data_IF_766476942453
#
_entry.id   IF_766476942453
#
_cell.length_a   1.000
_cell.length_b   1.000
_cell.length_c   1.000
_cell.angle_alpha   90.00
_cell.angle_beta   90.00
_cell.angle_gamma   90.00
#
_symmetry.space_group_name_H-M   'P 1'
#
loop_
_entity.id
_entity.type
_entity.pdbx_description
1 polymer ?
#
# COMPACT_ATOMS: atom_id res chain seq x y z
N UNK A 1 -9.91 13.05 -20.22
CA UNK A 1 -8.50 12.21 -20.06
C UNK A 1 -9.18 11.07 -20.24
N UNK A 2 -9.94 10.08 -20.04
CA UNK A 2 -10.21 8.70 -19.96
C UNK A 2 -10.84 8.21 -21.44
N UNK A 3 -11.17 9.13 -22.28
CA UNK A 3 -11.54 8.40 -23.32
C UNK A 3 -10.68 8.01 -24.66
N UNK A 4 -9.33 8.79 -24.55
CA UNK A 4 -8.46 8.63 -25.61
C UNK A 4 -7.86 6.55 -24.90
N UNK A 5 -7.76 6.17 -23.72
CA UNK A 5 -7.61 4.78 -23.54
C UNK A 5 -8.10 3.96 -23.95
N UNK A 6 -9.64 3.75 -24.55
CA UNK A 6 -10.76 3.23 -25.07
C UNK A 6 -10.69 3.22 -26.50
N UNK A 7 -10.24 3.96 -27.17
CA UNK A 7 -10.28 4.52 -28.49
C UNK A 7 -9.56 3.32 -29.51
N UNK A 8 -8.32 3.19 -29.11
CA UNK A 8 -7.99 1.36 -29.53
C UNK A 8 -8.00 0.12 -29.36
N UNK A 9 -8.11 -0.32 -30.23
CA UNK A 9 -8.22 -2.25 -29.91
C UNK A 9 -6.65 -2.55 -28.95
N UNK A 10 -5.69 -1.82 -29.09
CA UNK A 10 -4.20 -1.99 -28.55
C UNK A 10 -4.51 -1.23 -27.26
N UNK A 11 -4.65 -0.12 -27.17
CA UNK A 11 -4.70 0.35 -26.08
C UNK A 11 -5.69 0.24 -24.91
N UNK A 12 -6.63 -0.82 -25.66
CA UNK A 12 -7.80 -1.86 -24.75
C UNK A 12 -7.03 -3.15 -24.47
N UNK A 13 -6.28 -3.62 -24.86
CA UNK A 13 -5.59 -4.69 -24.68
C UNK A 13 -4.38 -4.60 -23.55
N UNK A 14 -3.74 -3.71 -24.10
CA UNK A 14 -2.66 -3.38 -22.62
C UNK A 14 -2.79 -2.96 -21.16
N UNK A 15 -4.37 -2.06 -21.00
CA UNK A 15 -5.34 -2.14 -20.26
C UNK A 15 -5.87 -3.12 -19.30
N UNK A 16 -6.53 -4.32 -20.35
CA UNK A 16 -6.63 -5.22 -19.38
C UNK A 16 -5.14 -6.15 -19.10
N UNK A 17 -4.22 -6.60 -19.76
CA UNK A 17 -2.71 -6.68 -19.49
C UNK A 17 -2.80 -6.31 -18.14
N UNK A 18 -2.88 -5.10 -17.78
CA UNK A 18 -2.39 -3.89 -16.83
C UNK A 18 -3.16 -4.37 -15.50
N UNK A 19 -4.72 -4.60 -15.75
CA UNK A 19 -5.64 -4.87 -15.00
C UNK A 19 -5.56 -5.94 -14.63
N UNK A 20 -5.05 -7.35 -14.83
CA UNK A 20 -4.96 -8.51 -14.73
C UNK A 20 -3.62 -8.51 -14.10
N UNK A 21 -2.89 -7.78 -14.48
CA UNK A 21 -1.46 -7.99 -13.57
C UNK A 21 -2.15 -7.73 -12.01
N UNK A 22 -2.13 -6.41 -11.89
CA UNK A 22 -3.35 -5.92 -10.48
C UNK A 22 -3.36 -7.22 -10.09
N UNK A 23 -4.61 -7.75 -10.60
CA UNK A 23 -5.21 -8.62 -9.67
C UNK A 23 -4.22 -9.84 -9.57
N UNK A 24 -3.63 -10.69 -10.18
CA UNK A 24 -2.75 -11.80 -10.67
C UNK A 24 -1.29 -11.69 -9.75
N UNK A 25 -0.92 -10.62 -9.46
CA UNK A 25 0.13 -10.29 -8.39
C UNK A 25 0.06 -10.28 -7.12
N UNK A 26 -1.21 -9.29 -6.43
CA UNK A 26 -1.57 -9.89 -5.53
C UNK A 26 -1.83 -10.87 -4.88
N UNK A 27 -2.80 -11.47 -5.57
CA UNK A 27 -3.59 -12.76 -5.15
C UNK A 27 -2.47 -14.03 -5.38
N UNK A 28 -1.20 -14.18 -6.24
CA UNK A 28 -0.70 -15.01 -5.95
C UNK A 28 0.68 -14.52 -5.06
N UNK A 29 0.76 -12.89 -4.47
CA UNK A 29 1.58 -12.95 -2.97
C UNK A 29 0.90 -13.60 -2.23
N UNK A 30 -1.00 -13.24 -1.87
CA UNK A 30 -0.98 -14.03 -0.59
C UNK A 30 -1.07 -15.20 -0.77
N UNK A 31 -1.33 -16.20 -2.17
CA UNK A 31 -1.21 -17.49 -2.10
C UNK A 31 0.13 -18.05 -1.32
N UNK A 32 1.31 -17.61 -2.11
CA UNK A 32 2.42 -17.83 -1.25
C UNK A 32 2.90 -17.06 -0.39
N UNK A 33 2.36 -16.26 0.62
CA UNK A 33 3.14 -15.44 1.83
C UNK A 33 2.13 -15.73 2.89
N UNK A 34 0.81 -15.51 2.53
CA UNK A 34 -0.28 -15.50 3.61
C UNK A 34 -0.11 -17.39 4.26
N UNK A 35 0.14 -18.09 4.03
CA UNK A 35 0.31 -18.98 4.95
C UNK A 35 1.23 -18.99 6.24
N UNK A 36 2.65 -18.65 5.70
CA UNK A 36 3.77 -18.65 6.74
C UNK A 36 4.58 -17.51 7.22
N UNK A 37 3.79 -16.04 6.65
CA UNK A 37 4.31 -14.89 6.52
C UNK A 37 4.11 -13.99 8.27
N UNK A 38 3.75 -15.17 8.84
CA UNK A 38 3.80 -14.62 10.36
C UNK A 38 4.64 -15.34 10.97
N UNK A 39 5.36 -16.28 10.89
CA UNK A 39 6.10 -17.14 11.34
C UNK A 39 7.79 -16.56 11.93
N UNK A 40 8.02 -15.25 10.95
CA UNK A 40 9.27 -14.94 11.48
C UNK A 40 9.19 -14.09 12.77
N UNK A 41 8.03 -13.36 12.59
CA UNK A 41 7.32 -12.31 13.48
C UNK A 41 6.91 -13.23 14.80
N UNK A 42 6.05 -14.28 14.85
CA UNK A 42 5.72 -14.74 15.52
C UNK A 42 7.17 -15.68 16.43
N UNK A 43 8.69 -16.03 15.59
CA UNK A 43 9.63 -16.44 16.41
C UNK A 43 10.57 -15.28 17.17
N UNK A 44 10.29 -13.76 16.39
CA UNK A 44 11.02 -13.06 16.93
C UNK A 44 10.08 -12.50 18.48
N UNK A 45 8.66 -12.83 18.34
CA UNK A 45 7.76 -12.09 19.84
C UNK A 45 8.30 -13.19 20.56
N UNK A 46 8.25 -14.42 20.38
CA UNK A 46 8.40 -15.72 21.41
C UNK A 46 10.15 -15.43 21.64
N UNK A 47 11.23 -14.84 21.39
CA UNK A 47 12.50 -14.71 21.65
C UNK A 47 12.64 -14.36 22.65
N UNK A 48 13.60 -15.23 23.57
CA UNK A 48 13.99 -14.93 24.84
C UNK A 48 15.35 -13.87 24.91
N UNK A 49 15.53 -13.20 25.69
CA UNK A 49 17.07 -12.50 25.77
C UNK A 49 18.19 -13.39 26.09
N UNK A 50 18.97 -13.33 25.17
CA UNK A 50 20.23 -13.64 25.32
C UNK A 50 20.83 -13.98 26.36
N UNK A 51 21.38 -15.34 27.17
CA UNK A 51 22.66 -14.93 28.54
C UNK A 51 23.41 -14.59 28.25
N UNK A 52 24.29 -14.58 27.14
CA UNK A 52 25.25 -13.65 26.63
C UNK A 52 25.44 -12.62 25.26
N UNK A 53 26.58 -12.31 25.03
CA UNK A 53 26.89 -12.24 23.29
C UNK A 53 27.03 -13.05 22.70
N UNK A 54 25.94 -13.35 21.81
CA UNK A 54 26.35 -14.63 20.72
C UNK A 54 27.50 -13.87 19.99
N UNK A 55 28.28 -15.40 19.68
CA UNK A 55 29.22 -15.67 18.45
C UNK A 55 28.59 -15.29 17.17
N UNK A 56 27.59 -14.84 16.51
CA UNK A 56 26.74 -15.39 15.20
C UNK A 56 25.45 -15.21 15.07
N UNK A 57 24.59 -15.80 14.50
CA UNK A 57 22.93 -15.45 14.22
C UNK A 57 22.56 -16.05 15.50
N UNK A 58 21.59 -15.51 16.28
CA UNK A 58 20.91 -16.29 16.98
C UNK A 58 19.69 -16.31 17.07
N UNK A 59 18.66 -16.81 17.69
CA UNK A 59 17.03 -16.88 17.82
C UNK A 59 16.78 -16.08 19.17
N UNK A 60 17.94 -16.00 20.31
CA UNK A 60 17.33 -14.72 21.14
C UNK A 60 17.69 -13.32 21.08
N UNK A 61 17.11 -12.54 21.83
CA UNK A 61 17.07 -11.49 21.44
C UNK A 61 18.76 -10.84 22.47
N UNK A 62 19.65 -9.91 21.43
CA UNK A 62 20.72 -9.49 22.13
C UNK A 62 20.56 -8.04 21.85
N UNK A 63 20.95 -7.44 23.58
CA UNK A 63 20.90 -5.88 23.89
C UNK A 63 22.52 -5.57 23.49
N UNK A 64 22.70 -4.19 22.55
CA UNK A 64 24.01 -4.15 22.81
C UNK A 64 23.98 -2.46 22.50
N UNK A 65 25.31 -1.87 23.46
CA UNK A 65 25.65 -0.54 22.82
C UNK A 65 25.71 -0.20 21.76
N UNK A 66 25.66 0.82 21.25
CA UNK A 66 25.81 1.13 19.85
C UNK A 66 26.21 3.20 20.29
N UNK A 67 26.58 3.34 19.58
CA UNK A 67 27.35 5.04 19.19
C UNK A 67 26.99 5.34 17.86
N UNK A 68 26.28 6.32 17.58
CA UNK A 68 25.62 6.75 16.61
C UNK A 68 27.30 7.80 15.17
N UNK A 69 27.44 7.23 14.53
CA UNK A 69 28.31 7.59 13.74
C UNK A 69 27.81 8.23 12.50
N UNK A 70 26.83 8.38 11.99
CA UNK A 70 26.51 8.94 11.45
C UNK A 70 25.24 9.15 11.13
N UNK A 71 23.97 9.83 10.30
CA UNK A 71 22.73 9.94 10.08
C UNK A 71 22.42 10.46 8.91
N UNK A 72 21.39 9.87 8.24
CA UNK A 72 20.74 10.51 7.16
C UNK A 72 20.14 10.53 7.01
N UNK A 73 19.18 10.93 6.82
CA UNK A 73 17.55 12.03 6.56
C UNK A 73 17.50 13.16 5.38
N UNK A 74 16.82 12.07 4.46
CA UNK A 74 16.72 12.70 3.56
C UNK A 74 15.09 13.24 3.63
N UNK A 75 14.63 14.04 3.38
CA UNK A 75 12.88 14.36 2.93
C UNK A 75 13.10 15.51 2.19
N UNK A 76 14.16 15.93 1.45
CA UNK A 76 14.02 16.90 0.67
C UNK A 76 14.41 16.68 -0.94
N UNK A 77 12.96 16.66 -1.14
CA UNK A 77 13.18 16.82 -2.84
C UNK A 77 13.15 15.40 -3.67
N UNK A 78 13.09 14.28 -2.80
CA UNK A 78 13.20 13.04 -3.36
C UNK A 78 11.85 12.23 -3.39
N UNK A 79 11.49 11.20 -4.48
CA UNK A 79 10.36 10.57 -4.40
C UNK A 79 10.40 9.84 -3.43
N UNK A 80 11.34 9.50 -2.77
CA UNK A 80 11.26 8.48 -1.69
C UNK A 80 12.34 8.65 -0.37
N UNK A 81 11.79 9.35 0.46
CA UNK A 81 12.76 9.86 1.52
C UNK A 81 13.22 8.34 1.87
N UNK A 82 14.49 8.81 2.68
CA UNK A 82 15.57 7.66 2.92
C UNK A 82 16.14 7.98 4.25
N UNK A 83 16.22 7.12 5.19
CA UNK A 83 15.89 7.30 7.29
C UNK A 83 17.14 6.18 6.91
N UNK A 84 18.74 6.91 7.53
CA UNK A 84 19.99 5.53 7.40
C UNK A 84 20.24 6.38 8.74
N UNK A 85 20.60 4.88 9.73
CA UNK A 85 22.10 5.53 10.67
C UNK A 85 22.91 4.56 10.48
N UNK A 86 24.32 5.16 10.51
CA UNK A 86 25.21 4.62 10.66
C UNK A 86 25.85 3.78 12.26
N UNK A 87 25.61 3.11 13.16
CA UNK A 87 26.21 2.94 14.39
C UNK A 87 27.17 2.00 14.50
N UNK A 88 27.77 1.80 15.62
CA UNK A 88 29.47 1.69 15.91
C UNK A 88 29.50 1.40 17.67
N UNK A 89 29.83 -0.03 17.21
CA UNK A 89 30.10 -0.95 18.79
C UNK A 89 31.32 -0.43 19.76
N UNK A 90 31.24 -1.02 21.28
CA UNK A 90 32.70 -0.61 21.18
C UNK A 90 33.33 -1.40 20.67
N UNK A 91 33.63 -2.52 20.45
CA UNK A 91 34.63 -3.13 19.75
C UNK A 91 35.09 -2.62 18.18
N UNK A 92 34.28 -1.67 17.95
CA UNK A 92 34.71 -1.10 16.53
C UNK A 92 33.74 -1.24 15.23
N UNK A 93 32.90 -2.41 15.43
CA UNK A 93 31.74 -3.00 14.48
C UNK A 93 31.13 -2.33 14.11
N UNK A 94 30.57 -1.96 12.35
CA UNK A 94 29.95 -1.03 12.19
C UNK A 94 28.40 -1.82 11.46
N UNK A 95 27.69 -0.93 12.01
CA UNK A 95 25.97 -1.46 11.56
C UNK A 95 25.36 -0.53 11.04
N UNK A 96 25.09 -0.56 9.68
CA UNK A 96 23.89 0.06 8.76
C UNK A 96 22.85 -0.35 8.79
N UNK A 97 21.88 0.76 9.04
CA UNK A 97 20.39 0.26 9.67
C UNK A 97 19.62 1.52 8.86
N UNK A 98 18.61 0.98 8.13
CA UNK A 98 17.56 1.37 7.97
C UNK A 98 16.03 1.84 8.64
N UNK A 99 15.27 3.01 7.75
CA UNK A 99 13.86 2.98 8.89
C UNK A 99 12.79 3.44 7.82
N UNK A 100 11.85 2.88 8.78
CA UNK A 100 10.84 2.95 7.49
C UNK A 100 9.89 4.38 7.59
N UNK A 101 10.44 5.42 8.67
CA UNK A 101 9.87 6.70 9.00
C UNK A 101 10.72 7.37 9.55
N UNK A 102 10.92 8.41 9.88
CA UNK A 102 11.77 9.73 10.75
C UNK A 102 11.75 9.53 12.43
N UNK A 103 10.69 8.82 12.91
CA UNK A 103 11.21 8.81 13.96
C UNK A 103 10.17 8.05 15.00
N UNK A 104 9.71 7.12 15.98
CA UNK A 104 9.92 8.47 17.38
C UNK A 104 11.30 8.71 17.61
N UNK A 105 12.45 7.88 17.13
CA UNK A 105 14.13 7.96 17.72
C UNK A 105 15.02 8.64 16.78
N UNK A 106 15.15 8.31 15.26
CA UNK A 106 15.82 8.30 14.55
C UNK A 106 16.19 10.03 14.27
N UNK A 107 15.17 10.69 14.12
CA UNK A 107 15.02 12.18 14.00
C UNK A 107 15.37 12.83 15.19
N UNK A 108 15.64 12.34 16.05
CA UNK A 108 16.65 12.64 17.30
C UNK A 108 17.98 12.63 17.40
N UNK A 109 18.79 11.50 16.87
CA UNK A 109 20.20 11.02 16.70
C UNK A 109 20.97 12.14 16.07
N UNK A 110 22.12 12.50 17.10
CA UNK A 110 23.10 13.31 16.98
C UNK A 110 24.19 12.21 16.61
N UNK A 111 25.36 12.43 16.03
CA UNK A 111 26.56 11.84 15.70
C UNK A 111 27.06 12.08 17.26
N UNK A 112 27.36 10.92 17.71
CA UNK A 112 28.34 10.61 18.89
C UNK A 112 26.97 9.88 20.06
N UNK A 113 25.71 10.16 19.56
CA UNK A 113 24.69 9.45 20.90
C UNK A 113 24.89 8.29 21.28
N UNK A 114 24.73 7.89 21.96
CA UNK A 114 24.57 6.87 22.45
C UNK A 114 23.44 5.92 22.49
N UNK A 115 22.91 4.89 21.96
CA UNK A 115 21.39 4.16 21.56
C UNK A 115 21.92 2.22 21.87
N UNK A 116 20.36 2.00 22.57
CA UNK A 116 20.48 0.86 22.74
C UNK A 116 20.06 -0.30 21.39
N UNK A 117 20.81 -0.43 21.12
CA UNK A 117 19.86 -1.78 19.71
C UNK A 117 19.64 -3.14 20.18
N UNK A 118 18.88 -3.54 19.23
CA UNK A 118 18.41 -5.03 19.73
C UNK A 118 18.89 -5.89 18.31
N UNK A 119 19.73 -6.84 18.77
CA UNK A 119 19.71 -7.75 17.29
C UNK A 119 19.12 -8.84 17.65
N UNK A 120 18.83 -9.19 16.60
CA UNK A 120 18.16 -10.83 16.44
C UNK A 120 18.65 -11.66 15.23
N UNK A 121 18.93 -12.76 14.83
CA UNK A 121 19.26 -13.47 13.80
C UNK A 121 20.61 -13.15 13.18
N UNK A 122 21.31 -11.85 14.25
CA UNK A 122 22.44 -11.05 13.26
C UNK A 122 22.11 -10.11 12.79
N UNK A 123 20.41 -9.63 12.68
CA UNK A 123 20.13 -8.25 12.13
C UNK A 123 19.92 -7.20 13.33
N UNK A 124 20.11 -6.22 12.95
CA UNK A 124 19.82 -4.57 14.04
C UNK A 124 18.01 -4.74 13.58
N UNK A 125 17.33 -5.58 14.64
CA UNK A 125 15.83 -5.03 14.72
C UNK A 125 15.14 -3.32 15.41
N UNK A 126 15.42 -3.40 16.40
CA UNK A 126 15.02 -2.10 16.97
C UNK A 126 16.39 -1.05 17.69
N UNK A 127 16.37 -0.33 17.55
CA UNK A 127 17.06 0.88 18.18
C UNK A 127 15.66 1.44 19.24
N UNK A 128 16.78 1.86 20.52
CA UNK A 128 16.09 2.58 22.10
C UNK A 128 17.24 4.12 22.16
N UNK A 129 16.47 4.81 22.23
CA UNK A 129 17.12 6.13 22.74
C UNK A 129 15.91 6.52 23.32
N UNK A 130 16.69 7.20 25.35
CA UNK A 130 16.16 7.56 26.25
C UNK A 130 14.97 6.63 26.53
N UNK A 131 13.67 7.26 26.39
CA UNK A 131 12.59 5.68 26.90
C UNK A 131 11.71 5.99 25.64
N UNK A 132 12.15 5.93 24.48
CA UNK A 132 11.90 5.51 22.83
C UNK A 132 12.42 4.58 22.02
N UNK A 133 11.47 3.92 21.43
CA UNK A 133 11.93 2.99 20.66
C UNK A 133 11.30 2.71 19.51
N UNK A 134 12.11 2.62 18.05
CA UNK A 134 11.90 2.59 17.13
C UNK A 134 12.20 1.20 16.19
N UNK A 135 11.83 0.42 15.33
CA UNK A 135 12.25 -0.50 14.55
C UNK A 135 12.38 -0.28 13.86
N UNK A 136 13.63 -1.03 13.14
CA UNK A 136 14.34 -0.64 11.97
C UNK A 136 13.64 -1.60 10.61
N UNK A 137 13.84 -1.56 9.13
CA UNK A 137 13.72 -1.93 8.45
C UNK A 137 13.49 -3.56 8.30
N UNK A 138 14.67 -3.81 9.16
CA UNK A 138 15.52 -5.21 9.43
C UNK A 138 14.59 -6.01 10.45
N UNK A 139 13.62 -5.39 11.27
CA UNK A 139 12.85 -5.82 11.95
C UNK A 139 11.63 -7.00 11.46
N UNK A 140 11.52 -8.44 11.84
CA UNK A 140 10.54 -9.00 11.42
C UNK A 140 8.87 -8.46 11.26
N UNK A 141 8.04 -8.62 10.02
CA UNK A 141 6.96 -7.73 9.87
C UNK A 141 6.16 -8.57 9.73
N UNK A 142 4.34 -8.33 9.85
CA UNK A 142 3.13 -9.04 9.54
C UNK A 142 2.91 -9.03 8.10
N UNK A 143 3.83 -9.79 7.04
CA UNK A 143 4.17 -9.72 5.79
C UNK A 143 2.66 -10.44 5.59
N UNK A 144 1.75 -11.42 5.57
CA UNK A 144 0.76 -12.12 5.40
C UNK A 144 -0.57 -10.63 6.11
N UNK A 145 -0.42 -9.90 6.86
CA UNK A 145 -1.14 -8.62 6.82
C UNK A 145 -1.14 -7.64 5.72
N UNK A 146 0.30 -7.82 5.53
CA UNK A 146 1.01 -6.58 3.73
C UNK A 146 0.42 -7.06 2.47
N UNK A 147 0.27 -8.08 2.62
CA UNK A 147 0.06 -9.02 1.02
C UNK A 147 -1.76 -8.87 1.55
N UNK A 148 -2.46 -9.32 2.20
CA UNK A 148 -3.91 -8.85 2.64
C UNK A 148 -4.30 -7.74 2.61
N UNK A 149 -3.49 -6.66 2.97
CA UNK A 149 -3.80 -5.06 2.78
C UNK A 149 -3.76 -5.01 1.71
N UNK A 150 -2.77 -5.01 0.62
CA UNK A 150 -2.26 -4.86 -0.74
C UNK A 150 -3.68 -5.70 -1.56
N UNK A 151 -4.58 -7.08 -1.32
CA UNK A 151 -4.76 -7.13 -2.32
C UNK A 151 -5.96 -6.80 -2.28
N UNK A 152 -6.69 -6.51 -0.89
CA UNK A 152 -8.15 -5.67 -0.41
C UNK A 152 -8.60 -4.56 -1.17
N UNK A 153 -7.14 -3.57 -1.47
CA UNK A 153 -7.20 -2.62 -2.28
C UNK A 153 -6.98 -2.60 -3.71
N UNK A 154 -6.24 -3.51 -4.29
CA UNK A 154 -5.93 -3.51 -5.82
C UNK A 154 -6.85 -4.57 -6.29
N UNK A 155 -6.85 -5.52 -5.95
CA UNK A 155 -8.06 -6.47 -6.81
C UNK A 155 -9.23 -6.11 -6.74
N UNK A 156 -10.49 -5.31 -6.57
CA UNK A 156 -11.19 -5.15 -6.85
C UNK A 156 -11.32 -3.70 -7.79
N UNK A 157 -10.20 -2.87 -7.97
CA UNK A 157 -9.87 -1.39 -8.77
C UNK A 157 -9.42 -2.93 -10.01
N UNK A 158 -8.87 -3.61 -10.11
CA UNK A 158 -8.12 -4.49 -10.84
C UNK A 158 -8.92 -5.40 -11.73
N UNK A 159 -9.87 -5.28 -10.92
CA UNK A 159 -10.98 -6.33 -11.60
C UNK A 159 -11.78 -5.46 -12.61
N UNK A 160 -12.48 -4.27 -12.21
CA UNK A 160 -13.08 -3.47 -12.62
C UNK A 160 -12.39 -2.90 -14.41
N UNK A 161 -10.85 -2.47 -14.13
CA UNK A 161 -10.16 -2.39 -15.14
C UNK A 161 -10.37 -3.47 -16.26
N UNK A 162 -10.11 -4.71 -15.64
CA UNK A 162 -10.50 -5.89 -16.33
C UNK A 162 -11.46 -6.11 -17.56
N UNK A 163 -12.69 -6.11 -16.44
CA UNK A 163 -13.88 -6.37 -17.09
C UNK A 163 -14.61 -4.78 -18.13
N UNK A 164 -14.15 -3.46 -17.61
CA UNK A 164 -14.30 -2.71 -18.26
C UNK A 164 -13.55 -2.63 -19.78
N UNK A 165 -12.83 -3.61 -19.93
CA UNK A 165 -11.46 -3.56 -21.20
C UNK A 165 -11.70 -4.81 -21.66
N UNK A 166 -12.18 -6.11 -21.26
CA UNK A 166 -12.83 -6.99 -21.90
C UNK A 166 -13.99 -6.56 -22.51
N UNK A 167 -14.63 -5.60 -21.50
CA UNK A 167 -16.22 -5.37 -22.27
C UNK A 167 -15.98 -4.24 -23.66
N UNK A 168 -14.83 -3.75 -23.33
CA UNK A 168 -14.53 -2.84 -24.84
C UNK A 168 -13.99 -3.76 -26.12
N UNK A 169 -13.23 -4.90 -25.78
CA UNK A 169 -12.88 -6.04 -26.67
C UNK A 169 -13.46 -6.56 -27.37
N UNK A 170 -15.05 -6.96 -26.91
CA UNK A 170 -16.02 -7.61 -26.89
C UNK A 170 -16.64 -6.50 -28.13
N UNK A 171 -16.72 -5.76 -27.93
CA UNK A 171 -17.75 -4.54 -28.65
C UNK A 171 -16.77 -3.86 -29.51
N UNK A 172 -15.26 -3.88 -29.69
CA UNK A 172 -14.55 -3.18 -30.81
C UNK A 172 -15.34 -2.75 -32.25
N UNK A 173 -16.05 -3.59 -32.98
CA UNK A 173 -16.81 -3.00 -33.65
C UNK A 173 -17.79 -2.00 -33.77
N UNK A 174 -18.15 -1.16 -32.32
CA UNK A 174 -18.95 -0.30 -32.11
C UNK A 174 -18.19 0.98 -32.22
N UNK A 175 -18.40 1.90 -32.73
CA UNK A 175 -17.57 2.92 -33.20
C UNK A 175 -17.15 4.08 -31.79
N UNK A 176 -18.36 3.77 -30.58
CA UNK A 176 -18.20 4.76 -29.67
C UNK A 176 -18.48 4.16 -28.22
N UNK A 177 -17.37 4.65 -27.16
CA UNK A 177 -17.12 3.81 -26.20
C UNK A 177 -18.64 4.59 -25.49
N UNK A 178 -19.22 3.18 -25.14
CA UNK A 178 -20.78 3.67 -24.32
C UNK A 178 -20.78 4.30 -22.73
N UNK A 179 -21.53 5.30 -22.23
CA UNK A 179 -21.08 6.00 -21.18
C UNK A 179 -20.81 4.80 -20.00
N UNK A 180 -21.70 4.26 -19.75
CA UNK A 180 -21.26 2.70 -18.88
C UNK A 180 -20.01 2.73 -18.89
N UNK A 181 -19.34 2.36 -19.86
CA UNK A 181 -17.64 2.03 -19.78
C UNK A 181 -17.19 2.95 -18.94
N UNK A 182 -16.92 4.45 -19.47
CA UNK A 182 -16.44 5.71 -19.06
C UNK A 182 -16.63 5.53 -17.49
N UNK A 183 -18.15 5.45 -17.64
CA UNK A 183 -18.24 5.46 -15.84
C UNK A 183 -17.17 4.43 -15.03
N UNK A 184 -17.82 3.07 -15.57
CA UNK A 184 -16.99 2.05 -14.67
C UNK A 184 -15.29 1.79 -14.73
N UNK A 185 -14.82 2.77 -15.43
CA UNK A 185 -13.55 3.26 -15.34
C UNK A 185 -13.30 4.49 -14.24
N UNK A 186 -13.96 5.24 -14.54
CA UNK A 186 -14.11 6.44 -13.38
C UNK A 186 -13.91 5.74 -12.16
N UNK A 187 -14.91 4.65 -11.70
CA UNK A 187 -15.23 4.08 -10.32
C UNK A 187 -14.17 3.25 -10.20
N UNK A 188 -13.37 2.48 -11.10
CA UNK A 188 -12.07 2.05 -10.71
C UNK A 188 -11.03 2.88 -10.45
N UNK A 189 -10.60 3.89 -10.85
CA UNK A 189 -9.87 5.37 -10.85
C UNK A 189 -10.07 5.80 -9.26
N UNK A 190 -11.51 5.64 -9.08
CA UNK A 190 -12.11 6.23 -7.60
C UNK A 190 -11.48 5.19 -6.73
N UNK A 191 -11.43 3.58 -6.80
CA UNK A 191 -11.47 2.87 -5.93
C UNK A 191 -9.54 3.18 -5.25
N UNK A 192 -8.92 3.39 -6.40
CA UNK A 192 -7.56 3.67 -6.27
C UNK A 192 -7.14 5.08 -5.43
N UNK A 193 -7.92 5.96 -5.41
CA UNK A 193 -7.93 7.41 -5.12
C UNK A 193 -8.21 6.56 -3.40
N UNK A 194 -9.29 6.13 -3.19
CA UNK A 194 -10.01 5.89 -1.92
C UNK A 194 -8.97 4.94 -0.87
N UNK A 195 -8.37 3.90 -2.06
CA UNK A 195 -7.09 3.25 -1.02
C UNK A 195 -5.96 3.87 -0.48
N UNK A 196 -4.92 4.57 -1.71
CA UNK A 196 -4.62 5.48 -1.03
C UNK A 196 -4.74 6.78 -0.12
N UNK A 197 -6.14 7.15 0.45
CA UNK A 197 -6.40 8.02 1.27
C UNK A 197 -6.48 6.92 2.32
N UNK A 198 -7.11 6.29 2.50
CA UNK A 198 -7.34 4.88 3.56
C UNK A 198 -5.62 4.52 4.18
N UNK A 199 -4.75 4.06 3.24
CA UNK A 199 -3.72 3.61 3.58
C UNK A 199 -2.97 4.79 4.41
N UNK A 200 -2.98 6.26 4.01
CA UNK A 200 -2.76 7.19 4.59
C UNK A 200 -2.89 7.66 6.10
N UNK A 201 -4.74 7.61 6.04
CA UNK A 201 -4.75 7.55 7.47
C UNK A 201 -4.87 6.71 8.49
N UNK A 202 -4.69 5.17 7.76
CA UNK A 202 -4.35 4.29 8.77
C UNK A 202 -2.61 4.08 8.95
N UNK A 203 -1.77 4.94 8.43
CA UNK A 203 -0.09 4.89 8.30
C UNK A 203 -0.23 4.92 10.09
N UNK A 204 -0.60 5.47 10.88
CA UNK A 204 -0.38 5.79 12.33
C UNK A 204 -0.51 4.68 12.87
N UNK A 205 -1.64 3.63 12.64
CA UNK A 205 -2.20 2.88 13.03
C UNK A 205 -1.31 1.50 13.36
N UNK A 206 -0.08 1.57 12.39
CA UNK A 206 0.85 0.22 11.95
C UNK A 206 0.04 -0.70 10.98
N UNK A 207 0.68 -1.53 10.86
CA UNK A 207 0.09 -2.78 9.55
C UNK A 207 -1.04 -3.00 10.54
N UNK A 208 -2.48 -2.92 10.32
CA UNK A 208 -3.36 -3.31 10.91
C UNK A 208 -4.70 -3.07 9.58
N UNK A 209 -4.89 -4.25 9.31
CA UNK A 209 -6.01 -4.66 8.29
C UNK A 209 -7.09 -4.34 8.50
N UNK A 210 -7.56 -4.05 10.07
CA UNK A 210 -9.00 -3.81 10.28
C UNK A 210 -9.28 -2.41 10.43
N UNK A 211 -8.43 -1.82 10.45
CA UNK A 211 -7.99 -0.05 10.52
C UNK A 211 -8.67 0.33 9.14
N UNK A 212 -7.58 -0.62 8.19
CA UNK A 212 -7.51 -0.20 6.41
C UNK A 212 -9.15 -0.88 6.10
N UNK A 213 -9.35 -1.76 6.39
CA UNK A 213 -10.89 -2.31 6.03
C UNK A 213 -12.05 -1.82 6.52
N UNK A 214 -11.87 -0.56 7.74
CA UNK A 214 -12.97 -0.13 8.21
C UNK A 214 -13.29 1.41 7.52
N UNK A 215 -11.62 1.83 7.18
CA UNK A 215 -11.95 3.20 6.31
C UNK A 215 -12.33 2.88 4.97
N UNK A 216 -11.90 2.02 4.46
CA UNK A 216 -11.70 1.44 3.02
C UNK A 216 -13.25 1.03 2.28
N UNK A 217 -14.01 0.18 3.11
CA UNK A 217 -15.12 -0.67 2.93
C UNK A 217 -16.18 0.84 2.96
N UNK A 218 -16.62 1.72 3.53
CA UNK A 218 -17.17 2.79 3.62
C UNK A 218 -17.10 3.66 2.65
N UNK A 219 -16.15 4.15 2.62
CA UNK A 219 -15.82 5.37 1.21
C UNK A 219 -15.88 4.37 -0.01
N UNK A 220 -15.63 3.07 -0.39
CA UNK A 220 -15.65 2.06 -1.44
C UNK A 220 -17.32 2.49 -1.46
N UNK A 221 -17.84 1.85 -0.55
CA UNK A 221 -19.50 1.81 -0.66
C UNK A 221 -20.53 3.11 -1.05
N UNK A 222 -19.86 4.26 -0.40
CA UNK A 222 -20.22 5.64 -0.85
C UNK A 222 -20.06 6.03 -2.27
N UNK A 223 -18.63 5.70 -2.86
CA UNK A 223 -18.63 6.00 -4.00
C UNK A 223 -19.15 5.31 -4.94
N UNK A 224 -19.35 4.00 -4.22
CA UNK A 224 -20.49 2.82 -5.68
C UNK A 224 -22.05 3.56 -5.31
N UNK A 225 -22.34 3.70 -4.27
CA UNK A 225 -23.61 4.39 -4.23
C UNK A 225 -23.81 5.76 -4.82
N UNK A 226 -23.21 6.36 -4.62
CA UNK A 226 -22.94 7.94 -5.40
C UNK A 226 -23.24 7.52 -6.77
N UNK A 227 -22.10 6.99 -7.46
CA UNK A 227 -22.32 6.26 -8.57
C UNK A 227 -23.20 5.50 -9.61
N UNK A 228 -23.92 4.51 -8.60
CA UNK A 228 -25.11 4.22 -9.04
C UNK A 228 -26.33 5.98 -9.15
N UNK A 229 -26.32 6.33 -8.23
CA UNK A 229 -27.32 7.29 -7.86
C UNK A 229 -27.18 8.52 -9.48
N UNK A 230 -25.72 8.81 -9.52
CA UNK A 230 -25.61 9.47 -10.66
C UNK A 230 -25.89 8.89 -12.26
N UNK A 231 -25.85 7.82 -12.19
CA UNK A 231 -26.13 6.96 -13.52
C UNK A 231 -27.91 6.91 -13.82
N UNK A 232 -28.45 6.81 -12.71
CA UNK A 232 -29.64 6.79 -12.43
C UNK A 232 -30.36 7.98 -13.06
N UNK A 233 -29.98 9.06 -12.21
CA UNK A 233 -30.10 10.58 -12.73
C UNK A 233 -30.60 10.47 -13.79
N UNK A 234 -28.86 10.71 -14.39
CA UNK A 234 -28.59 10.86 -15.77
C UNK A 234 -30.14 10.55 -16.64
N UNK A 235 -29.95 9.05 -16.67
CA UNK A 235 -30.86 8.08 -17.23
C UNK A 235 -33.01 8.55 -17.04
N UNK A 236 -32.46 9.41 -16.27
CA UNK A 236 -34.23 9.88 -16.13
C UNK A 236 -33.97 11.02 -16.56
N UNK A 237 -33.00 12.11 -16.74
CA UNK A 237 -32.77 13.48 -17.34
C UNK A 237 -32.94 12.92 -18.97
N UNK A 238 -32.51 12.42 -19.71
CA UNK A 238 -31.90 11.82 -21.09
C UNK A 238 -33.38 11.79 -21.01
N UNK A 239 -34.45 11.00 -20.40
CA UNK A 239 -35.55 10.44 -20.89
C UNK A 239 -36.84 11.92 -20.51
N UNK A 240 -36.78 12.67 -20.30
CA UNK A 240 -37.25 14.03 -19.97
C UNK A 240 -36.63 15.07 -20.94
N UNK A 241 -36.04 15.07 -21.43
CA UNK A 241 -35.16 15.68 -22.76
C UNK A 241 -36.46 15.33 -24.03
N UNK A 242 -35.86 13.94 -24.10
CA UNK A 242 -36.38 13.21 -25.32
C UNK A 242 -37.99 13.81 -25.17
N UNK A 243 -39.21 13.50 -24.22
CA UNK A 243 -40.00 13.89 -24.41
C UNK A 243 -40.61 15.48 -24.71
N UNK A 244 -39.86 16.19 -23.80
CA UNK A 244 -39.91 17.85 -23.99
C UNK A 244 -39.34 17.87 -25.83
N UNK A 245 -38.86 17.62 -26.40
CA UNK A 245 -38.12 17.63 -27.85
C UNK A 245 -39.29 17.05 -28.85
N UNK A 246 -40.07 15.84 -28.39
CA UNK A 246 -40.97 15.51 -28.81
C UNK A 246 -42.45 16.65 -29.09
N UNK A 247 -42.84 17.21 -27.74
CA UNK A 247 -44.05 18.06 -27.31
C UNK A 247 -43.35 19.50 -28.01
N UNK A 248 -42.39 19.94 -28.36
CA UNK A 248 -42.72 21.49 -29.16
C UNK A 248 -41.92 21.13 -30.48
N UNK A 249 -42.63 20.33 -31.37
CA UNK A 249 -42.46 19.97 -32.58
C UNK A 249 -44.00 19.87 -33.13
N UNK A 250 -45.39 20.23 -32.38
CA UNK A 250 -46.72 20.36 -33.02
C UNK A 250 -46.71 21.73 -32.86
N UNK A 251 -47.65 22.23 -33.55
CA UNK A 251 -47.72 23.48 -34.39
C UNK A 251 -48.48 24.49 -33.68
#
# INVERSE_FOLDING_TARGET
MTHWLLRNGFTSLLTLLFGLGIVALPTLAVAAIAPDGTADLEDYRAAGPCSSAPAGPSDCLWTVELTVSDVHLDDRGTRSPSYTTVLTDARGGTWESSYGDRGPVVHRLDVGDRVTGTVWRGELTEIAFEDRTQATRDAPADLRTRVLIGALVSVPSGLLLAATSLWRLARLHEPEPTEGMGATLGLSGTLIAIACLALVLTSRLGENLWAVLAVWLPLSALAAFGFRLSVTRRRARTAEGVEGADGSAAP
#
